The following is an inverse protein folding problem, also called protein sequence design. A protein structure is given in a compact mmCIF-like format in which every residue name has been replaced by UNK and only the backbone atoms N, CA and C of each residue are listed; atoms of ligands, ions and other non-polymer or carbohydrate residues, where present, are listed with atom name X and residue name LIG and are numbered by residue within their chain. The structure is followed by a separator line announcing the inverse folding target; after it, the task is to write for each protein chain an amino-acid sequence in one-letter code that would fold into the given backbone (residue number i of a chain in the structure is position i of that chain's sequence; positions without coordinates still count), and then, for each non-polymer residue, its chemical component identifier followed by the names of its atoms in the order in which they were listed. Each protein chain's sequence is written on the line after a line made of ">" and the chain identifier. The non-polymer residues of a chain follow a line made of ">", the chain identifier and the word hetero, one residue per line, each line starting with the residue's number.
data_IF_457305184004
#
_entry.id   IF_457305184004
#
_cell.length_a   1.000
_cell.length_b   1.000
_cell.length_c   1.000
_cell.angle_alpha   90.00
_cell.angle_beta   90.00
_cell.angle_gamma   90.00
#
_symmetry.space_group_name_H-M   'P 1'
#
loop_
_entity.id
_entity.type
_entity.pdbx_description
1 polymer ?
#
# COMPACT_ATOMS: atom_id res chain seq x y z
N UNK A 1 -12.70 17.89 12.67
CA UNK A 1 -11.15 16.95 12.14
C UNK A 1 -11.22 16.84 11.02
N UNK A 2 -10.16 17.10 10.58
CA UNK A 2 -9.49 17.13 9.34
C UNK A 2 -9.63 15.11 8.70
N UNK A 3 -10.18 14.90 7.85
CA UNK A 3 -10.23 13.95 6.53
C UNK A 3 -9.35 13.80 5.81
N UNK A 4 -8.82 12.49 5.20
CA UNK A 4 -8.53 12.62 3.66
C UNK A 4 -9.29 13.24 2.74
N UNK A 5 -10.45 13.18 2.99
CA UNK A 5 -11.73 13.30 2.28
C UNK A 5 -11.82 15.31 1.81
N UNK A 6 -11.90 15.67 3.23
CA UNK A 6 -11.37 17.16 3.81
C UNK A 6 -10.24 17.85 3.12
N UNK A 7 -9.10 16.86 2.95
CA UNK A 7 -7.32 17.77 2.27
C UNK A 7 -8.00 17.41 0.73
N UNK A 8 -8.54 16.03 0.06
CA UNK A 8 -8.55 16.38 -0.90
C UNK A 8 -9.81 17.70 -2.34
N UNK A 9 -10.60 17.85 -0.68
CA UNK A 9 -11.90 18.60 -1.59
C UNK A 9 -10.75 19.92 -1.57
N UNK A 10 -9.77 20.46 -0.19
CA UNK A 10 -9.35 21.79 -0.53
C UNK A 10 -7.74 21.55 -1.54
N UNK A 11 -7.76 20.49 -1.77
CA UNK A 11 -6.88 20.50 -3.07
C UNK A 11 -8.08 21.06 -4.42
N UNK A 12 -9.06 20.05 -4.62
CA UNK A 12 -9.83 20.71 -5.50
C UNK A 12 -10.48 22.15 -5.80
N UNK A 13 -10.52 22.62 -4.41
CA UNK A 13 -10.97 24.34 -4.26
C UNK A 13 -9.65 25.24 -4.10
N UNK A 14 -8.67 24.80 -4.41
CA UNK A 14 -7.53 25.57 -4.00
C UNK A 14 -6.97 26.07 -5.94
N UNK A 15 -6.86 25.25 -6.71
CA UNK A 15 -6.98 25.85 -7.95
C UNK A 15 -8.09 25.42 -8.98
N UNK A 16 -8.02 26.22 -10.18
CA UNK A 16 -9.00 26.09 -11.42
C UNK A 16 -8.11 24.91 -12.16
N UNK A 17 -7.14 25.18 -11.87
CA UNK A 17 -5.65 24.09 -13.02
C UNK A 17 -5.86 22.85 -12.73
N UNK A 18 -6.20 21.81 -13.59
CA UNK A 18 -6.16 20.36 -13.43
C UNK A 18 -4.67 20.03 -12.85
N UNK A 19 -3.72 20.31 -13.58
CA UNK A 19 -2.21 20.37 -13.73
C UNK A 19 -1.40 20.53 -12.22
N UNK A 20 -2.08 22.06 -11.87
CA UNK A 20 -1.30 22.49 -10.35
C UNK A 20 -2.48 21.33 -9.57
N UNK A 21 -3.61 20.60 -9.32
CA UNK A 21 -4.09 19.91 -8.39
C UNK A 21 -3.53 18.44 -8.74
N UNK A 22 -3.06 17.83 -9.51
CA UNK A 22 -2.37 16.44 -9.98
C UNK A 22 -0.75 16.58 -9.23
N UNK A 23 -0.11 17.50 -9.21
CA UNK A 23 0.88 18.16 -8.48
C UNK A 23 0.81 18.46 -6.80
N UNK A 24 -0.06 18.39 -6.43
CA UNK A 24 -0.28 19.09 -4.89
C UNK A 24 -0.67 17.83 -4.11
N UNK A 25 -1.72 16.57 -5.16
CA UNK A 25 -1.89 15.12 -5.14
C UNK A 25 -0.43 14.60 -5.12
N UNK A 26 0.42 14.35 -5.74
CA UNK A 26 1.39 13.27 -6.29
C UNK A 26 2.29 13.93 -5.34
N UNK A 27 2.85 15.23 -4.38
CA UNK A 27 3.47 15.58 -3.34
C UNK A 27 2.80 14.60 -2.14
N UNK A 28 1.78 15.12 -2.02
CA UNK A 28 1.03 14.05 -0.74
C UNK A 28 1.57 12.57 -0.54
N UNK A 29 1.31 12.26 -1.89
CA UNK A 29 1.62 10.77 -2.15
C UNK A 29 3.02 10.42 -2.01
N UNK A 30 3.91 11.42 -2.49
CA UNK A 30 5.10 10.99 -2.14
C UNK A 30 5.74 10.98 -1.00
N UNK A 31 5.00 11.52 -0.09
CA UNK A 31 5.21 11.54 1.11
C UNK A 31 4.36 10.38 2.01
N UNK A 32 3.13 9.90 1.60
CA UNK A 32 2.46 9.21 2.01
C UNK A 32 3.15 8.08 1.84
N UNK A 33 3.57 7.45 0.65
CA UNK A 33 4.81 6.84 0.38
C UNK A 33 6.06 6.35 1.58
N UNK A 34 6.44 7.45 1.93
CA UNK A 34 7.55 7.63 2.97
C UNK A 34 7.56 7.21 4.12
N UNK A 35 5.79 7.54 4.63
CA UNK A 35 5.68 7.76 6.14
C UNK A 35 4.52 6.54 6.85
N UNK A 36 3.53 6.26 5.83
CA UNK A 36 2.63 4.44 6.16
C UNK A 36 3.94 3.30 5.73
N UNK A 37 3.71 2.49 7.47
CA UNK A 37 4.25 1.84 7.53
C UNK A 37 4.42 0.75 5.96
N UNK A 38 3.41 0.09 5.67
CA UNK A 38 2.91 -0.48 4.66
C UNK A 38 3.85 -0.25 3.21
N UNK A 39 4.13 1.29 2.68
CA UNK A 39 5.07 1.46 2.19
C UNK A 39 6.54 1.72 2.58
N UNK A 40 6.86 2.57 3.69
CA UNK A 40 7.97 3.08 4.48
C UNK A 40 8.83 1.79 5.01
N UNK A 41 7.89 0.61 5.06
CA UNK A 41 8.87 -0.39 5.51
C UNK A 41 9.72 -1.14 3.97
N UNK A 42 8.85 -1.15 3.24
CA UNK A 42 9.37 -1.79 2.01
C UNK A 42 10.43 -0.61 0.80
N UNK A 43 10.38 0.63 1.17
CA UNK A 43 10.37 1.75 -0.02
C UNK A 43 11.81 2.49 0.68
N UNK A 44 12.99 2.57 0.25
CA UNK A 44 14.40 2.87 0.91
C UNK A 44 14.03 4.45 0.50
N UNK A 45 13.66 4.93 -1.00
CA UNK A 45 13.82 6.59 -1.32
C UNK A 45 12.37 6.44 -1.75
N UNK A 46 11.38 7.52 -1.74
CA UNK A 46 10.52 8.05 -3.60
C UNK A 46 10.98 9.06 -3.56
N UNK A 47 10.83 9.12 -5.34
CA UNK A 47 11.18 10.92 -5.73
C UNK A 47 10.07 11.16 -6.68
N UNK A 48 9.82 12.47 -6.66
CA UNK A 48 9.24 12.41 -7.76
C UNK A 48 9.78 12.66 -9.16
N UNK A 49 8.99 12.60 -10.11
CA UNK A 49 9.44 12.48 -11.76
C UNK A 49 10.44 13.24 -11.84
N UNK A 50 10.12 14.45 -11.80
CA UNK A 50 11.22 15.70 -12.03
C UNK A 50 12.34 15.66 -11.25
N UNK A 51 12.73 15.13 -9.96
CA UNK A 51 13.48 15.07 -9.49
C UNK A 51 14.49 13.42 -9.46
N UNK A 52 13.77 12.47 -9.84
CA UNK A 52 14.89 11.14 -9.92
C UNK A 52 16.18 11.27 -11.12
N UNK A 53 17.30 10.77 -10.88
CA UNK A 53 18.10 10.89 -11.54
C UNK A 53 17.94 10.21 -12.44
N UNK A 54 17.30 9.25 -13.06
CA UNK A 54 16.94 8.08 -13.81
C UNK A 54 15.90 8.75 -15.01
N UNK A 55 15.57 10.01 -14.93
CA UNK A 55 14.67 10.58 -15.45
C UNK A 55 15.44 10.67 -16.99
N UNK A 56 14.16 10.66 -18.31
CA UNK A 56 14.60 10.55 -19.47
C UNK A 56 14.00 12.20 -19.83
N UNK A 57 14.53 12.49 -21.23
CA UNK A 57 14.41 13.75 -21.23
C UNK A 57 12.40 14.56 -22.20
N UNK A 58 12.26 13.12 -21.80
CA UNK A 58 10.55 13.34 -22.55
C UNK A 58 9.87 13.93 -21.80
N UNK A 59 9.11 15.24 -22.05
CA UNK A 59 8.28 16.28 -21.21
C UNK A 59 7.09 15.61 -21.07
N UNK A 60 6.48 14.32 -21.48
CA UNK A 60 5.33 13.92 -21.25
C UNK A 60 4.98 12.54 -20.69
N UNK A 61 5.86 11.71 -19.76
CA UNK A 61 5.72 10.82 -19.23
C UNK A 61 4.62 10.39 -18.14
N UNK A 62 3.58 9.13 -18.12
CA UNK A 62 2.44 8.63 -17.53
C UNK A 62 3.23 8.74 -16.13
N UNK A 63 4.38 8.59 -16.05
CA UNK A 63 5.04 8.25 -14.65
C UNK A 63 5.22 9.70 -13.47
N UNK A 64 4.23 9.08 -12.35
CA UNK A 64 4.65 10.81 -11.49
C UNK A 64 5.82 10.53 -10.68
N UNK A 65 5.63 9.33 -9.79
CA UNK A 65 6.63 9.19 -8.95
C UNK A 65 7.32 7.88 -9.00
N UNK A 66 8.63 7.53 -9.09
CA UNK A 66 9.58 6.91 -8.60
C UNK A 66 9.91 6.17 -7.19
N UNK A 67 10.05 5.03 -6.76
CA UNK A 67 10.53 4.80 -5.44
C UNK A 67 11.17 3.60 -6.01
N UNK A 68 12.41 3.44 -5.08
CA UNK A 68 13.25 3.05 -4.94
C UNK A 68 12.97 1.51 -3.43
N UNK A 69 13.43 0.11 -4.26
CA UNK A 69 12.61 -1.16 -3.08
C UNK A 69 13.78 -1.27 -1.64
N UNK A 70 14.12 -1.47 -0.83
CA UNK A 70 14.75 -1.70 0.49
C UNK A 70 15.33 -3.13 -0.02
N UNK A 71 16.49 -3.27 -0.14
CA UNK A 71 17.56 -4.79 -0.53
C UNK A 71 17.30 -5.35 -1.42
N UNK A 72 16.16 -4.88 -2.34
CA UNK A 72 16.48 -5.55 -3.63
C UNK A 72 17.36 -4.44 -4.79
N UNK A 73 17.03 -3.59 -4.84
CA UNK A 73 17.46 -2.20 -5.82
C UNK A 73 16.58 -2.30 -6.93
N UNK A 74 15.59 -2.59 -6.45
CA UNK A 74 14.38 -2.53 -7.40
C UNK A 74 13.49 -1.09 -7.36
N UNK A 75 13.42 -1.17 -8.74
CA UNK A 75 12.38 0.19 -8.96
C UNK A 75 10.79 0.15 -9.14
N UNK A 76 10.14 0.86 -8.33
CA UNK A 76 8.89 0.85 -8.65
C UNK A 76 8.10 2.19 -9.55
N UNK A 77 7.45 2.02 -10.69
CA UNK A 77 6.80 3.71 -11.67
C UNK A 77 5.71 3.33 -10.56
N UNK A 78 5.12 4.66 -10.49
CA UNK A 78 3.86 5.27 -9.55
C UNK A 78 3.09 6.41 -10.32
N UNK A 79 2.19 5.87 -10.62
CA UNK A 79 0.94 7.18 -11.14
C UNK A 79 0.18 7.30 -10.50
N UNK A 80 -0.25 9.02 -10.12
CA UNK A 80 -1.57 9.30 -8.94
C UNK A 80 -2.88 10.02 -10.48
N UNK A 81 -3.56 9.30 -10.02
CA UNK A 81 -4.88 9.52 -10.60
C UNK A 81 -5.80 10.53 -9.21
N UNK A 82 -5.58 11.76 -9.75
CA UNK A 82 -6.55 12.61 -9.48
C UNK A 82 -8.07 13.11 -10.01
N UNK A 83 -8.83 12.26 -9.57
CA UNK A 83 -10.07 12.34 -10.46
C UNK A 83 -11.57 12.52 -9.58
N UNK A 84 -12.53 13.09 -10.01
CA UNK A 84 -13.49 13.53 -9.23
C UNK A 84 -14.19 12.16 -8.63
N UNK A 85 -14.17 11.85 -7.03
CA UNK A 85 -15.18 10.38 -6.86
C UNK A 85 -15.98 9.73 -7.97
N UNK A 86 -16.09 8.62 -8.36
CA UNK A 86 -16.98 8.19 -9.07
C UNK A 86 -16.84 7.79 -10.83
N UNK A 87 -15.37 9.06 -11.37
CA UNK A 87 -14.88 8.83 -12.47
C UNK A 87 -14.49 7.64 -12.95
N UNK A 88 -14.91 7.01 -13.67
CA UNK A 88 -14.42 5.31 -14.08
C UNK A 88 -12.88 5.85 -14.99
N UNK A 89 -11.84 5.45 -14.39
CA UNK A 89 -10.78 5.30 -14.61
C UNK A 89 -10.94 4.35 -16.41
N UNK A 90 -10.43 5.04 -17.62
CA UNK A 90 -10.40 4.26 -19.35
C UNK A 90 -8.94 4.39 -19.12
N UNK A 91 -8.80 3.00 -20.21
CA UNK A 91 -7.54 3.19 -20.77
C UNK A 91 -7.09 4.25 -21.26
N UNK A 92 -7.64 4.82 -22.08
CA UNK A 92 -6.88 6.39 -21.80
C UNK A 92 -6.18 6.57 -21.06
N UNK A 93 -6.49 6.70 -19.49
CA UNK A 93 -5.85 7.47 -18.33
C UNK A 93 -4.35 6.60 -18.47
N UNK A 94 -4.11 5.45 -18.33
CA UNK A 94 -3.46 4.62 -17.74
C UNK A 94 -2.07 4.20 -19.24
N UNK A 95 -2.95 4.00 -20.22
CA UNK A 95 -1.73 3.61 -21.31
C UNK A 95 -0.59 4.15 -21.60
N UNK A 96 -0.66 5.88 -21.42
CA UNK A 96 1.59 6.53 -21.66
C UNK A 96 1.44 5.88 -19.97
N UNK A 97 1.68 5.20 -19.07
CA UNK A 97 2.19 5.20 -17.67
C UNK A 97 2.41 3.77 -18.08
N UNK A 98 2.04 2.96 -18.83
CA UNK A 98 2.13 1.43 -19.02
C UNK A 98 3.35 0.94 -20.19
N UNK A 99 3.26 2.10 -20.84
CA UNK A 99 3.74 2.44 -21.68
C UNK A 99 5.49 2.86 -21.59
N UNK A 100 5.45 3.75 -20.77
CA UNK A 100 6.91 4.74 -20.31
C UNK A 100 7.77 3.76 -19.20
N UNK A 101 6.43 3.27 -18.53
CA UNK A 101 6.89 2.35 -17.05
C UNK A 101 7.43 0.82 -17.56
N UNK A 102 7.21 0.61 -19.21
CA UNK A 102 7.93 -0.82 -19.46
C UNK A 102 9.46 -0.38 -20.33
N UNK A 103 9.84 1.10 -20.10
CA UNK A 103 11.34 1.43 -20.88
C UNK A 103 11.86 0.92 -19.82
N UNK A 104 13.27 0.37 -20.27
CA UNK A 104 14.72 0.41 -19.30
C UNK A 104 14.94 1.85 -19.32
N UNK A 105 15.97 2.22 -18.49
CA UNK A 105 16.60 3.25 -18.12
C UNK A 105 18.09 2.97 -17.52
N UNK A 106 18.99 4.06 -17.18
CA UNK A 106 20.12 4.11 -16.48
C UNK A 106 20.29 5.17 -15.48
N UNK A 107 20.58 4.42 -14.03
CA UNK A 107 21.27 4.92 -13.09
C UNK A 107 22.66 4.68 -12.56
N UNK A 108 23.06 5.55 -12.65
CA UNK A 108 24.56 5.55 -12.21
C UNK A 108 25.44 4.58 -13.09
N UNK A 109 25.11 4.81 -14.46
CA UNK A 109 25.78 3.57 -15.54
C UNK A 109 25.28 2.45 -15.96
N UNK A 110 24.50 1.95 -14.70
CA UNK A 110 23.79 0.27 -15.03
C UNK A 110 22.55 0.35 -15.45
N UNK A 111 22.04 -0.48 -16.06
CA UNK A 111 20.83 -0.92 -16.45
C UNK A 111 19.77 -1.36 -15.64
N UNK A 112 18.64 -0.38 -15.53
CA UNK A 112 17.37 -1.15 -14.70
C UNK A 112 16.06 -1.28 -15.49
N UNK A 113 15.12 -1.53 -15.13
CA UNK A 113 13.86 -1.85 -15.49
C UNK A 113 12.55 -1.71 -14.28
N UNK A 114 11.94 -0.87 -14.35
CA UNK A 114 10.78 -1.16 -13.19
C UNK A 114 9.99 -2.59 -12.93
N UNK A 115 10.28 -2.99 -12.13
CA UNK A 115 9.84 -4.14 -10.95
C UNK A 115 8.50 -4.21 -10.95
N UNK A 116 7.38 -2.91 -10.32
CA UNK A 116 6.40 -3.25 -10.34
C UNK A 116 5.79 -1.77 -10.27
N UNK A 117 4.25 -1.72 -11.15
CA UNK A 117 3.86 -0.55 -10.91
C UNK A 117 2.79 0.01 -9.79
N UNK A 118 2.91 0.61 -9.51
CA UNK A 118 1.65 1.27 -8.66
C UNK A 118 0.80 2.69 -9.40
N UNK A 119 -0.39 2.26 -9.09
CA UNK A 119 -1.68 3.66 -9.55
C UNK A 119 -2.14 3.71 -8.35
N UNK A 120 -2.32 5.41 -7.78
CA UNK A 120 -2.88 5.40 -6.73
C UNK A 120 -3.87 6.52 -7.22
N UNK A 121 -5.39 6.05 -6.92
CA UNK A 121 -6.40 6.95 -7.41
C UNK A 121 -7.49 7.37 -6.13
N UNK A 122 -7.93 8.69 -6.30
CA UNK A 122 -9.08 8.69 -5.92
C UNK A 122 -10.24 8.23 -6.08
N UNK A 123 -10.76 7.56 -7.55
CA UNK A 123 -11.83 6.91 -7.74
C UNK A 123 -11.07 5.32 -7.62
N UNK A 124 -12.54 4.66 -7.28
CA UNK A 124 -12.23 3.14 -7.35
C UNK A 124 -13.02 2.48 -8.63
N UNK A 125 -13.46 3.05 -9.59
CA UNK A 125 -14.62 2.55 -10.42
C UNK A 125 -13.18 2.57 -11.18
N UNK A 126 -13.62 1.35 -12.39
CA UNK A 126 -12.48 1.16 -13.48
C UNK A 126 -13.40 0.80 -14.85
N UNK A 127 -13.63 1.37 -15.62
CA UNK A 127 -13.95 0.99 -17.00
C UNK A 127 -13.31 -0.20 -17.56
N UNK A 128 -14.38 -1.44 -18.07
CA UNK A 128 -13.83 -2.61 -18.27
C UNK A 128 -12.31 -2.95 -19.06
N UNK A 129 -12.21 -1.95 -20.31
CA UNK A 129 -11.25 -2.04 -21.02
C UNK A 129 -9.55 -1.60 -20.03
N UNK A 130 -9.62 -0.52 -19.31
CA UNK A 130 -8.65 -0.34 -18.41
C UNK A 130 -8.66 -1.59 -16.81
N UNK A 131 -9.28 -1.91 -16.88
CA UNK A 131 -9.26 -3.12 -15.76
C UNK A 131 -8.41 -4.42 -17.25
N UNK A 132 -9.07 -5.01 -17.94
CA UNK A 132 -8.32 -6.13 -19.00
C UNK A 132 -7.04 -5.06 -19.21
N UNK A 133 -6.08 -4.11 -19.28
CA UNK A 133 -5.14 -3.54 -19.54
C UNK A 133 -3.85 -3.90 -19.04
N UNK A 134 -4.65 -3.25 -17.27
CA UNK A 134 -3.63 -3.20 -15.89
C UNK A 134 -3.62 -4.53 -15.55
N UNK A 135 -4.25 -6.10 -15.81
CA UNK A 135 -4.31 -7.64 -15.56
C UNK A 135 -3.00 -7.83 -16.80
N UNK A 136 -2.61 -8.97 -16.23
CA UNK A 136 -1.63 -10.04 -16.83
C UNK A 136 -0.31 -9.42 -17.37
N UNK A 137 -0.16 -8.04 -16.83
CA UNK A 137 1.24 -7.31 -17.44
C UNK A 137 2.50 -7.79 -16.73
N UNK A 138 3.62 -7.66 -17.96
CA UNK A 138 4.85 -8.48 -17.60
C UNK A 138 5.28 -8.10 -16.00
N UNK A 139 5.30 -6.75 -16.03
CA UNK A 139 5.50 -5.79 -14.79
C UNK A 139 4.10 -5.90 -14.07
N UNK A 140 4.59 -6.49 -12.88
CA UNK A 140 2.94 -6.80 -11.62
C UNK A 140 2.50 -4.68 -11.49
N UNK A 141 1.61 -5.31 -11.59
CA UNK A 141 0.24 -3.58 -11.65
C UNK A 141 -0.47 -3.67 -10.20
N UNK A 142 0.06 -3.04 -9.15
CA UNK A 142 -1.07 -2.60 -7.99
C UNK A 142 -1.65 -1.31 -8.18
N UNK A 143 -2.57 -1.27 -7.43
CA UNK A 143 -3.35 0.40 -7.08
C UNK A 143 -3.90 0.69 -5.38
N UNK A 144 -3.73 1.67 -5.07
CA UNK A 144 -4.23 2.24 -3.77
C UNK A 144 -5.19 3.26 -3.81
N UNK A 145 -6.01 3.07 -3.64
CA UNK A 145 -7.29 3.78 -3.80
C UNK A 145 -7.81 4.65 -2.40
N UNK A 146 -8.73 5.47 -2.37
CA UNK A 146 -8.87 6.54 -1.39
C UNK A 146 -9.11 5.52 -0.04
N UNK A 147 -9.96 4.46 0.27
CA UNK A 147 -10.45 3.78 1.23
C UNK A 147 -9.50 3.05 2.25
N UNK A 148 -8.26 3.13 1.03
CA UNK A 148 -6.80 2.34 1.87
C UNK A 148 -6.01 3.63 2.39
N UNK A 149 -5.93 5.10 1.80
CA UNK A 149 -5.54 6.12 2.47
C UNK A 149 -6.41 6.50 3.46
N UNK A 150 -7.82 6.58 3.27
CA UNK A 150 -8.85 6.71 4.83
C UNK A 150 -8.61 5.48 6.02
N UNK A 151 -8.26 4.49 6.00
CA UNK A 151 -8.04 3.59 6.94
C UNK A 151 -6.41 3.28 7.47
N UNK A 152 -5.78 4.27 6.64
CA UNK A 152 -4.20 4.47 6.85
C UNK A 152 -3.98 5.30 8.42
N UNK A 153 -2.74 4.54 8.83
CA UNK A 153 -2.50 4.83 10.27
C UNK A 153 -1.73 6.79 10.05
N UNK A 154 -2.00 6.77 9.15
CA UNK A 154 -1.58 8.78 9.00
C UNK A 154 -2.63 9.46 9.70
N UNK A 155 -2.35 9.99 10.27
CA UNK A 155 -3.00 11.27 11.08
C UNK A 155 -3.03 12.74 10.19
N UNK A 156 -4.32 12.78 9.35
CA UNK A 156 -4.79 13.69 8.41
C UNK A 156 -5.48 14.76 9.39
N UNK A 157 -5.54 14.73 10.41
CA UNK A 157 -5.87 16.19 11.30
C UNK A 157 -4.98 16.95 11.07
N UNK A 158 -3.50 15.96 11.16
CA UNK A 158 -2.41 16.66 11.58
C UNK A 158 -1.61 17.49 10.33
N UNK A 159 -2.32 16.96 9.14
CA UNK A 159 -1.57 16.87 7.37
C UNK A 159 -1.60 18.70 7.39
N UNK A 160 -0.66 19.11 6.80
CA UNK A 160 -0.93 20.30 6.13
C UNK A 160 -0.20 20.68 4.59
N UNK A 161 -0.97 21.06 3.59
CA UNK A 161 -0.75 21.09 2.56
C UNK A 161 0.77 22.14 2.14
N UNK A 162 1.11 23.20 3.12
CA UNK A 162 1.95 23.94 2.86
C UNK A 162 3.21 23.36 3.55
N UNK A 163 2.89 22.14 4.03
CA UNK A 163 3.98 21.21 4.77
C UNK A 163 3.74 20.21 4.64
N UNK A 164 3.84 19.20 3.57
CA UNK A 164 3.26 18.14 3.44
C UNK A 164 4.80 16.81 3.94
N UNK A 165 5.75 17.21 3.90
CA UNK A 165 7.06 16.65 4.62
C UNK A 165 6.45 16.32 6.60
N UNK A 166 5.53 17.11 7.11
CA UNK A 166 5.85 16.66 8.52
C UNK A 166 4.51 15.83 8.40
N UNK A 167 3.76 14.58 7.74
CA UNK A 167 3.07 14.06 7.45
C UNK A 167 3.44 13.16 8.85
N UNK A 168 2.36 12.63 9.98
CA UNK A 168 2.68 11.91 10.95
C UNK A 168 1.50 10.73 11.57
N UNK A 169 2.24 9.73 11.65
CA UNK A 169 1.09 8.80 12.38
C UNK A 169 0.39 8.71 13.98
N UNK A 170 -0.92 8.06 13.76
CA UNK A 170 -1.37 8.17 15.14
C UNK A 170 -0.50 7.12 15.88
N UNK A 171 -1.11 7.52 17.19
CA UNK A 171 -0.62 6.30 17.95
C UNK A 171 -0.81 5.27 17.72
N UNK A 172 -0.19 4.07 18.04
CA UNK A 172 -0.93 2.40 17.94
C UNK A 172 -1.68 2.44 19.37
N UNK A 173 -2.19 1.24 18.79
CA UNK A 173 -3.36 1.06 19.96
C UNK A 173 -2.62 0.31 20.75
N UNK A 174 -2.85 0.76 22.60
CA UNK A 174 -3.03 0.26 23.57
C UNK A 174 -3.97 -1.50 23.49
N UNK A 175 -3.35 -2.33 24.29
CA UNK A 175 -3.86 -3.29 24.67
C UNK A 175 -4.89 -3.49 25.94
N UNK A 176 -6.06 -4.25 25.68
CA UNK A 176 -7.32 -4.11 26.83
C UNK A 176 -7.17 -5.45 27.61
N UNK A 177 -7.87 -5.07 28.61
CA UNK A 177 -7.02 -6.07 30.16
C UNK A 177 -7.37 -7.71 29.58
N UNK A 178 -8.25 -7.98 28.80
CA UNK A 178 -9.18 -9.04 27.94
C UNK A 178 -8.24 -9.57 26.82
N UNK A 179 -7.47 -8.62 26.16
CA UNK A 179 -6.42 -9.21 25.31
C UNK A 179 -5.02 -9.30 25.84
N UNK A 180 -4.65 -8.69 27.18
CA UNK A 180 -3.28 -9.02 27.91
C UNK A 180 -3.48 -10.42 28.70
N UNK A 181 -4.61 -10.94 28.97
CA UNK A 181 -4.96 -12.00 29.67
C UNK A 181 -5.03 -13.10 28.62
N UNK A 182 -5.43 -12.80 27.32
CA UNK A 182 -5.39 -13.81 26.25
C UNK A 182 -3.98 -13.75 26.36
N UNK A 183 -3.30 -13.11 25.31
CA UNK A 183 -2.03 -13.52 25.68
C UNK A 183 -0.97 -14.08 26.87
N UNK A 184 -1.11 -14.04 27.76
CA UNK A 184 -0.91 -14.66 29.05
C UNK A 184 -0.76 -15.90 29.02
N UNK A 185 -2.03 -16.43 29.06
CA UNK A 185 -2.89 -17.79 28.96
C UNK A 185 -1.95 -18.66 27.63
N UNK A 186 -1.95 -17.61 26.08
CA UNK A 186 -1.21 -18.85 24.96
C UNK A 186 0.07 -18.85 24.98
N UNK A 187 0.92 -17.17 26.10
CA UNK A 187 2.20 -17.68 26.22
C UNK A 187 2.45 -18.70 27.33
N UNK A 188 1.68 -18.98 28.04
CA UNK A 188 1.62 -19.96 29.31
C UNK A 188 1.34 -21.54 28.60
N UNK A 189 0.26 -21.66 27.98
CA UNK A 189 0.08 -22.68 26.90
C UNK A 189 1.45 -23.41 25.74
N UNK A 190 2.03 -22.67 25.45
CA UNK A 190 3.33 -22.65 24.35
C UNK A 190 4.21 -23.49 25.29
N UNK A 191 4.10 -22.95 26.60
CA UNK A 191 5.17 -23.30 27.43
C UNK A 191 5.25 -25.18 27.69
N UNK A 192 3.82 -25.89 27.53
CA UNK A 192 3.74 -27.01 27.76
C UNK A 192 2.84 -27.74 26.01
N UNK A 193 3.01 -27.28 25.01
CA UNK A 193 2.34 -27.79 24.07
C UNK A 193 2.63 -26.95 22.65
N UNK A 194 2.68 -27.99 21.29
CA UNK A 194 3.15 -26.60 20.39
C UNK A 194 1.86 -26.32 19.39
N UNK A 195 0.73 -26.42 19.99
CA UNK A 195 -0.58 -26.33 18.97
C UNK A 195 -1.86 -25.41 20.67
N UNK A 196 -2.30 -24.47 20.42
CA UNK A 196 -3.62 -24.02 20.92
C UNK A 196 -4.53 -23.29 19.84
N UNK A 197 -5.69 -22.74 20.36
CA UNK A 197 -7.06 -22.38 20.03
C UNK A 197 -6.89 -21.10 20.74
N UNK A 198 -6.78 -20.15 19.98
CA UNK A 198 -7.67 -18.53 20.57
C UNK A 198 -9.03 -18.24 20.21
N UNK A 199 -10.09 -18.60 21.23
CA UNK A 199 -11.24 -18.22 20.89
C UNK A 199 -11.71 -17.07 21.66
N UNK A 200 -11.92 -15.85 20.69
CA UNK A 200 -12.79 -14.57 20.52
C UNK A 200 -13.44 -14.21 19.70
N UNK A 201 -14.58 -13.50 20.55
CA UNK A 201 -15.92 -12.84 19.67
C UNK A 201 -15.25 -12.01 18.77
N UNK A 202 -16.25 -11.78 18.03
CA UNK A 202 -15.92 -10.49 16.77
C UNK A 202 -15.92 -9.64 17.30
N UNK A 203 -15.00 -8.23 16.84
CA UNK A 203 -15.00 -6.93 17.61
C UNK A 203 -13.73 -7.12 18.31
N UNK A 204 -13.62 -7.72 19.43
CA UNK A 204 -12.81 -7.91 20.15
C UNK A 204 -11.35 -7.68 20.10
N UNK A 205 -11.15 -7.89 18.86
CA UNK A 205 -9.52 -7.25 18.72
C UNK A 205 -8.46 -8.44 18.29
N UNK A 206 -9.30 -9.96 17.88
CA UNK A 206 -8.31 -10.91 17.00
C UNK A 206 -6.82 -10.55 16.68
N UNK A 207 -7.21 -9.85 15.33
CA UNK A 207 -6.19 -9.57 15.03
C UNK A 207 -5.17 -8.87 15.11
N UNK A 208 -5.14 -7.71 16.15
CA UNK A 208 -4.81 -6.90 16.73
C UNK A 208 -3.94 -7.57 18.19
N UNK A 209 -4.64 -8.92 18.35
CA UNK A 209 -4.27 -9.51 19.53
C UNK A 209 -3.16 -10.57 19.12
N UNK A 210 -3.36 -11.03 18.27
CA UNK A 210 -2.45 -11.88 17.31
C UNK A 210 -1.33 -11.49 16.38
N UNK A 211 -1.25 -10.38 16.63
CA UNK A 211 0.01 -9.58 16.18
C UNK A 211 0.96 -9.19 17.24
N UNK A 212 0.88 -8.57 18.44
CA UNK A 212 1.11 -8.86 19.70
C UNK A 212 1.37 -10.08 20.17
N UNK A 213 0.50 -11.19 20.04
CA UNK A 213 1.19 -12.23 20.52
C UNK A 213 2.48 -13.24 19.63
N UNK A 214 2.34 -12.44 18.09
CA UNK A 214 3.53 -12.90 17.20
C UNK A 214 4.80 -11.98 17.80
N UNK A 215 4.86 -10.40 17.87
CA UNK A 215 5.78 -10.26 18.52
C UNK A 215 6.79 -10.57 19.65
N UNK A 216 5.67 -10.77 20.90
CA UNK A 216 5.82 -11.61 21.78
C UNK A 216 6.89 -13.07 21.21
N UNK A 217 6.71 -13.85 20.51
CA UNK A 217 6.89 -15.75 20.74
C UNK A 217 7.93 -15.44 19.55
N UNK A 218 7.27 -14.42 18.56
CA UNK A 218 8.11 -14.72 17.26
C UNK A 218 9.65 -13.99 17.21
N UNK A 219 11.10 -14.29 17.67
CA UNK A 219 12.03 -13.44 17.46
C UNK A 219 12.17 -12.68 16.13
N UNK A 220 12.92 -11.91 16.18
CA UNK A 220 13.15 -10.65 14.96
C UNK A 220 13.69 -11.37 13.71
N UNK A 221 14.17 -12.25 13.60
CA UNK A 221 14.54 -13.49 12.42
C UNK A 221 13.42 -14.47 12.29
N UNK A 222 12.41 -14.87 12.96
CA UNK A 222 11.37 -15.73 12.68
C UNK A 222 10.66 -15.04 12.20
N UNK A 223 9.96 -16.38 11.36
CA UNK A 223 9.04 -16.38 10.74
C UNK A 223 7.27 -16.69 10.70
N UNK A 224 6.67 -16.03 10.34
CA UNK A 224 4.95 -16.16 10.61
C UNK A 224 4.67 -16.53 9.36
N UNK A 225 3.39 -17.34 9.79
CA UNK A 225 2.95 -17.94 8.79
C UNK A 225 1.11 -17.59 8.85
N UNK A 226 0.69 -16.62 8.52
CA UNK A 226 -0.48 -16.03 8.37
C UNK A 226 -1.57 -16.88 7.35
N UNK A 227 -3.05 -17.34 7.83
CA UNK A 227 -3.73 -18.02 6.94
C UNK A 227 -4.60 -17.73 7.00
N UNK A 228 -5.56 -17.01 5.85
CA UNK A 228 -6.57 -16.23 6.16
C UNK A 228 -7.77 -16.99 4.55
N UNK A 229 -8.83 -17.16 4.63
CA UNK A 229 -9.69 -18.09 3.63
C UNK A 229 -9.92 -16.69 2.28
N UNK A 230 -9.69 -15.26 2.49
CA UNK A 230 -9.94 -14.40 1.55
C UNK A 230 -8.76 -13.62 1.22
N UNK A 231 -8.32 -12.96 -0.18
CA UNK A 231 -7.23 -12.22 -0.39
C UNK A 231 -7.69 -10.76 1.01
N UNK A 232 -8.90 -10.74 0.44
CA UNK A 232 -9.50 -9.26 1.35
C UNK A 232 -9.12 -9.12 2.82
N UNK A 233 -9.13 -10.28 3.29
CA UNK A 233 -8.83 -10.86 5.31
C UNK A 233 -7.35 -10.79 5.02
N UNK A 234 -6.65 -10.94 4.25
CA UNK A 234 -4.67 -11.13 4.10
C UNK A 234 -5.10 -9.43 3.97
N UNK A 235 -4.91 -9.06 2.81
CA UNK A 235 -5.08 -7.17 3.04
C UNK A 235 -5.21 -6.67 4.37
N UNK A 236 -6.53 -6.72 4.81
CA UNK A 236 -6.89 -6.10 5.73
C UNK A 236 -6.40 -6.26 6.91
N UNK A 237 -5.73 -8.22 7.33
CA UNK A 237 -4.74 -8.41 8.46
C UNK A 237 -3.18 -7.45 8.39
N UNK A 238 -3.05 -7.55 6.69
CA UNK A 238 -1.48 -7.11 6.31
C UNK A 238 -1.38 -5.42 7.09
N UNK A 239 -2.57 -4.94 6.81
CA UNK A 239 -2.31 -3.41 6.98
C UNK A 239 -2.53 -2.72 8.23
N UNK A 240 -3.16 -3.70 8.95
CA UNK A 240 -3.39 -3.74 10.69
C UNK A 240 -2.34 -4.22 11.15
N UNK A 241 -1.48 -5.02 10.81
CA UNK A 241 -0.39 -5.74 11.71
C UNK A 241 0.80 -4.18 11.11
N UNK A 242 0.89 -4.56 9.70
CA UNK A 242 2.11 -3.27 9.14
C UNK A 242 1.62 -1.51 10.36
N UNK A 243 0.40 -1.22 10.39
CA UNK A 243 0.17 0.20 11.52
C UNK A 243 0.48 -0.01 12.89
N UNK A 244 0.26 -1.82 12.97
CA UNK A 244 0.29 -1.45 14.70
C UNK A 244 1.99 -2.15 15.12
N UNK A 245 2.29 -2.86 14.23
CA UNK A 245 3.64 -3.65 14.31
C UNK A 245 4.72 -2.17 15.11
N UNK A 246 5.19 -3.03 16.24
CA UNK A 246 6.44 -2.10 16.89
C UNK A 246 7.61 -2.39 16.26
N UNK A 247 8.19 -3.48 15.75
CA UNK A 247 9.12 -3.52 14.67
C UNK A 247 8.79 -3.93 13.34
N UNK A 248 9.17 -3.39 12.42
CA UNK A 248 8.76 -3.30 11.09
C UNK A 248 9.21 -4.68 10.67
N UNK A 249 8.63 -5.48 9.58
CA UNK A 249 8.45 -6.77 9.22
C UNK A 249 8.31 -6.68 7.72
N UNK A 250 8.98 -8.10 6.89
CA UNK A 250 8.74 -8.28 5.77
C UNK A 250 8.03 -9.08 5.19
N UNK A 251 6.74 -8.78 4.26
CA UNK A 251 5.53 -9.52 4.45
C UNK A 251 5.27 -10.30 2.81
N UNK A 252 4.95 -11.48 2.64
CA UNK A 252 5.04 -12.02 1.55
C UNK A 252 3.60 -12.16 1.44
N UNK A 253 2.86 -11.88 0.18
CA UNK A 253 1.61 -12.22 0.16
C UNK A 253 1.46 -13.67 -1.20
N UNK A 254 1.02 -14.72 -0.64
CA UNK A 254 1.10 -16.08 -1.38
C UNK A 254 -0.82 -16.02 -1.73
N UNK A 255 -0.66 -15.88 -3.12
CA UNK A 255 -2.38 -16.34 -3.28
C UNK A 255 -2.34 -17.39 -4.61
N UNK A 256 -2.85 -18.89 -4.35
CA UNK A 256 -3.19 -19.83 -5.40
C UNK A 256 -3.45 -18.95 -6.63
N UNK A 257 -4.27 -18.40 -6.75
CA UNK A 257 -5.68 -17.74 -7.65
C UNK A 257 -5.02 -16.43 -8.26
N UNK A 258 -4.84 -16.36 -9.01
CA UNK A 258 -4.63 -15.33 -9.82
C UNK A 258 -5.75 -14.53 -10.31
N UNK A 259 -6.46 -15.32 -10.98
CA UNK A 259 -8.20 -15.10 -11.59
C UNK A 259 -9.26 -14.43 -9.92
N UNK A 260 -8.65 -14.36 -9.09
CA UNK A 260 -9.71 -13.99 -7.61
C UNK A 260 -10.37 -11.95 -8.58
N UNK A 261 -11.62 -12.57 -8.60
CA UNK A 261 -12.81 -11.07 -9.27
C UNK A 261 -13.21 -12.05 -9.93
N UNK A 262 -13.71 -13.14 -10.11
CA UNK A 262 -15.10 -13.31 -11.01
C UNK A 262 -16.35 -13.87 -9.94
N UNK A 263 -16.06 -13.45 -8.64
CA UNK A 263 -17.34 -13.45 -7.84
C UNK A 263 -17.44 -12.16 -7.88
N UNK A 264 -18.51 -11.78 -6.87
CA UNK A 264 -18.25 -10.11 -6.49
C UNK A 264 -18.13 -10.00 -5.02
N UNK A 265 -17.57 -11.18 -4.35
CA UNK A 265 -17.23 -10.81 -3.30
C UNK A 265 -15.56 -10.74 -3.02
N UNK A 266 -14.68 -11.09 -4.56
CA UNK A 266 -13.28 -11.44 -3.96
C UNK A 266 -12.52 -10.01 -4.58
N UNK A 267 -11.90 -9.83 -3.88
CA UNK A 267 -10.60 -8.93 -4.06
C UNK A 267 -9.69 -9.09 -5.51
N UNK A 268 -9.40 -8.09 -6.07
CA UNK A 268 -8.27 -8.38 -7.28
C UNK A 268 -6.98 -8.47 -6.43
N UNK A 269 -6.05 -8.92 -7.44
CA UNK A 269 -5.05 -9.38 -7.05
C UNK A 269 -3.85 -7.93 -6.98
N UNK A 270 -4.54 -6.50 -8.15
CA UNK A 270 -3.69 -5.84 -7.90
C UNK A 270 -4.16 -4.68 -6.67
N UNK A 271 -5.43 -5.38 -6.31
CA UNK A 271 -5.58 -4.62 -4.96
C UNK A 271 -5.01 -4.73 -4.16
N UNK A 272 -4.26 -5.13 -4.02
CA UNK A 272 -3.04 -5.79 -3.04
C UNK A 272 -1.73 -4.67 -2.70
N UNK A 273 -1.15 -4.21 -2.08
CA UNK A 273 -0.27 -3.58 -1.60
C UNK A 273 0.75 -3.53 -2.19
N UNK A 274 1.24 -5.09 -2.27
CA UNK A 274 2.36 -5.80 -2.58
C UNK A 274 1.52 -6.60 -3.87
N UNK A 275 2.68 -6.82 -4.29
CA UNK A 275 2.54 -7.69 -5.94
C UNK A 275 2.10 -9.42 -5.06
N UNK A 276 1.32 -10.04 -5.58
CA UNK A 276 1.08 -11.27 -5.06
C UNK A 276 2.50 -12.22 -5.68
N UNK A 277 2.86 -13.52 -5.26
CA UNK A 277 3.57 -14.69 -5.73
C UNK A 277 2.89 -15.64 -5.93
N UNK A 278 2.33 -16.07 -7.16
CA UNK A 278 2.60 -17.68 -7.15
C UNK A 278 3.76 -18.43 -7.03
N UNK A 279 4.67 -18.19 -7.45
CA UNK A 279 5.90 -19.38 -7.38
C UNK A 279 6.25 -19.66 -6.05
N UNK A 280 6.67 -20.94 -5.93
CA UNK A 280 6.98 -21.68 -4.88
C UNK A 280 8.42 -21.78 -4.22
#
# INVERSE_FOLDING_TARGET
>A
MHTIHTILEQFRNLSKDQLQKGKLFERMMAQFLRTDPQYANKLDTVWMWNEWPGRWKEDNTGIDLVALEKGTGHYWAIQCKFYEPGTPLKKEHVSSFLADSSKVFQVNGQEHAFAYRLIVSTSDKWGRNAEDVIQDQSVPVGTLYLNELADSPVDWSAFSIDAPQHMVLRQKKTLRDHQNEAIGAVVQGFEAHDRGKLIMACGTGKTFTALRLAEKQVPPTGRILFLAPSIYLVSQTLREWTAEAFNPFHAFVVCSDTKVGKEEEDIRTHDLAYPATTDA
#
